data_IF_213536322802
#
_entry.id   IF_213536322802
#
_cell.length_a   1.000
_cell.length_b   1.000
_cell.length_c   1.000
_cell.angle_alpha   90.00
_cell.angle_beta   90.00
_cell.angle_gamma   90.00
#
_symmetry.space_group_name_H-M   'P 1'
#
loop_
_entity.id
_entity.type
_entity.pdbx_description
1 polymer ?
#
# COMPACT_ATOMS: atom_id res chain seq x y z
N UNK A 1 0.06 -12.92 1.48
CA UNK A 1 -0.26 -12.01 -0.17
C UNK A 1 0.34 -12.56 -0.91
N UNK A 2 0.41 -12.53 -2.25
CA UNK A 2 1.57 -13.03 -3.49
C UNK A 2 2.11 -11.73 -3.32
N UNK A 3 3.28 -12.45 -3.88
CA UNK A 3 5.00 -11.71 -4.24
C UNK A 3 5.40 -12.22 -5.48
N UNK A 4 5.75 -11.28 -6.50
CA UNK A 4 5.72 -11.79 -7.85
C UNK A 4 7.13 -12.55 -7.88
N UNK A 5 7.62 -13.40 -8.58
CA UNK A 5 8.75 -13.80 -8.68
C UNK A 5 9.35 -13.90 -10.07
N UNK A 6 10.03 -12.73 -10.48
CA UNK A 6 10.23 -13.12 -11.77
C UNK A 6 11.62 -13.73 -12.41
N UNK A 7 11.94 -14.84 -11.39
CA UNK A 7 13.67 -15.19 -11.60
C UNK A 7 14.43 -14.52 -12.07
N UNK A 8 14.89 -13.37 -11.39
CA UNK A 8 15.83 -13.04 -11.36
C UNK A 8 17.38 -13.46 -11.53
N UNK A 9 18.44 -13.94 -12.49
CA UNK A 9 19.31 -14.44 -12.73
C UNK A 9 20.63 -13.58 -11.73
N UNK A 10 20.57 -14.21 -10.58
CA UNK A 10 22.04 -13.68 -9.89
C UNK A 10 23.46 -13.78 -10.42
N UNK A 11 24.14 -13.54 -9.94
CA UNK A 11 25.57 -13.86 -10.57
C UNK A 11 26.45 -15.05 -10.07
N UNK A 12 26.04 -14.88 -8.73
CA UNK A 12 26.47 -16.33 -7.49
C UNK A 12 24.82 -16.55 -6.78
N UNK A 13 25.15 -17.71 -5.84
CA UNK A 13 24.27 -17.95 -4.68
C UNK A 13 24.06 -16.65 -4.26
N UNK A 14 22.79 -16.78 -3.81
CA UNK A 14 22.11 -15.86 -2.24
C UNK A 14 22.83 -16.23 -1.14
N UNK A 15 23.25 -15.65 -0.09
CA UNK A 15 22.92 -16.24 1.43
C UNK A 15 21.78 -15.96 2.13
N UNK A 16 21.74 -16.74 3.13
CA UNK A 16 20.36 -16.89 3.45
C UNK A 16 21.07 -15.58 5.00
N UNK A 17 19.66 -14.80 5.44
CA UNK A 17 20.08 -14.18 6.74
C UNK A 17 19.58 -14.75 7.73
N UNK A 18 20.77 -14.87 8.73
CA UNK A 18 20.39 -15.72 9.99
C UNK A 18 19.41 -14.78 10.91
N UNK A 19 18.91 -13.55 11.03
CA UNK A 19 18.22 -12.92 11.33
C UNK A 19 17.75 -11.59 10.39
N UNK A 20 16.51 -11.16 10.80
CA UNK A 20 16.12 -9.99 10.67
C UNK A 20 15.63 -9.08 12.07
N UNK A 21 16.28 -8.01 12.17
CA UNK A 21 16.12 -7.03 13.37
C UNK A 21 15.56 -5.46 12.22
N UNK A 22 15.54 -5.66 11.45
CA UNK A 22 14.70 -4.38 11.12
C UNK A 22 13.87 -4.48 9.28
N UNK A 23 13.43 -3.23 9.27
CA UNK A 23 13.20 -3.52 7.84
C UNK A 23 13.30 -2.14 7.32
N UNK A 24 14.22 -1.58 5.99
CA UNK A 24 14.49 -0.68 6.22
C UNK A 24 13.82 0.09 4.42
N UNK A 25 13.72 0.80 4.17
CA UNK A 25 12.83 1.35 3.24
C UNK A 25 13.46 2.71 2.26
N UNK A 26 13.34 1.98 0.97
CA UNK A 26 14.37 2.66 -0.13
C UNK A 26 13.60 2.84 -1.13
N UNK A 27 14.37 4.06 -1.88
CA UNK A 27 13.80 4.39 -3.23
C UNK A 27 14.74 3.52 -4.06
N UNK A 28 15.23 3.34 -5.56
CA UNK A 28 15.68 3.22 -6.68
C UNK A 28 16.61 4.77 -6.87
N UNK A 29 16.19 5.82 -6.87
CA UNK A 29 16.06 7.08 -7.21
C UNK A 29 16.08 7.49 -8.58
N UNK A 30 15.53 6.37 -9.36
CA UNK A 30 15.11 6.48 -10.64
C UNK A 30 13.53 6.48 -11.16
N UNK A 31 13.06 7.35 -11.99
CA UNK A 31 11.62 7.29 -12.29
C UNK A 31 10.88 6.39 -12.77
N UNK A 32 11.64 5.68 -13.79
CA UNK A 32 11.22 4.39 -14.37
C UNK A 32 11.38 3.33 -14.37
N UNK A 33 12.58 3.07 -14.00
CA UNK A 33 13.48 1.64 -13.97
C UNK A 33 12.34 0.92 -12.93
N UNK A 34 12.17 -0.45 -13.69
CA UNK A 34 11.61 -2.04 -12.69
C UNK A 34 12.73 -2.50 -11.83
N UNK A 35 12.26 -3.66 -11.92
CA UNK A 35 13.25 -4.41 -11.49
C UNK A 35 14.22 -4.97 -11.79
N UNK A 36 14.15 -5.13 -12.76
CA UNK A 36 15.06 -6.09 -14.06
C UNK A 36 16.08 -4.75 -14.31
N UNK A 37 15.45 -3.39 -14.41
CA UNK A 37 16.79 -2.74 -14.89
C UNK A 37 17.62 -2.27 -13.33
N UNK A 38 17.23 -2.37 -12.68
CA UNK A 38 17.91 -2.16 -10.94
C UNK A 38 18.85 -3.18 -10.82
N UNK A 39 18.23 -4.26 -11.02
CA UNK A 39 19.08 -6.05 -11.05
C UNK A 39 20.13 -5.62 -12.65
N UNK A 40 19.92 -5.33 -13.48
CA UNK A 40 21.14 -4.93 -14.67
C UNK A 40 22.03 -3.83 -14.26
N UNK A 41 21.65 -2.65 -13.39
CA UNK A 41 22.25 -1.73 -13.02
C UNK A 41 23.29 -2.31 -12.05
N UNK A 42 22.75 -2.90 -11.21
CA UNK A 42 23.90 -3.28 -9.90
C UNK A 42 24.61 -4.25 -10.60
N UNK A 43 24.42 -5.50 -10.80
CA UNK A 43 25.21 -6.23 -11.51
C UNK A 43 26.22 -5.55 -12.21
N UNK A 44 26.00 -4.14 -13.44
CA UNK A 44 27.26 -3.23 -13.81
C UNK A 44 28.18 -2.74 -12.99
N UNK A 45 27.76 -2.65 -12.17
CA UNK A 45 28.24 -1.95 -10.54
C UNK A 45 29.29 -3.18 -9.65
N UNK A 46 29.19 -4.40 -10.61
CA UNK A 46 29.67 -5.33 -9.79
C UNK A 46 28.72 -6.02 -8.57
N UNK A 47 27.69 -5.79 -8.26
CA UNK A 47 26.53 -6.73 -7.53
C UNK A 47 26.50 -8.20 -7.62
N UNK A 48 26.20 -8.57 -7.17
CA UNK A 48 25.48 -10.37 -7.65
C UNK A 48 24.09 -10.12 -8.29
N UNK A 49 23.30 -8.75 -8.27
CA UNK A 49 22.09 -8.18 -8.82
C UNK A 49 21.67 -7.50 -8.21
N UNK A 50 20.23 -7.22 -8.13
CA UNK A 50 19.46 -5.93 -7.70
C UNK A 50 19.86 -6.05 -5.76
N UNK A 51 19.85 -5.39 -5.15
CA UNK A 51 20.22 -4.81 -3.83
C UNK A 51 19.12 -5.52 -2.68
N UNK A 52 18.13 -4.74 -3.17
CA UNK A 52 17.14 -4.78 -2.46
C UNK A 52 16.56 -6.02 -2.38
N UNK A 53 15.61 -6.67 -0.82
CA UNK A 53 14.85 -7.85 -0.61
C UNK A 53 13.42 -7.90 -1.56
N UNK A 54 12.94 -7.03 -1.19
CA UNK A 54 11.70 -6.72 -2.00
C UNK A 54 11.27 -5.63 -2.97
N UNK A 55 10.61 -5.51 -3.78
CA UNK A 55 10.23 -3.89 -4.74
C UNK A 55 9.29 -3.94 -4.86
N UNK A 56 8.20 -2.85 -4.92
CA UNK A 56 7.18 -2.40 -4.72
C UNK A 56 6.88 -1.65 -5.89
N UNK A 57 6.45 -2.08 -7.09
CA UNK A 57 5.66 -1.30 -8.54
C UNK A 57 4.89 0.21 -8.31
N UNK A 58 4.80 0.73 -9.15
CA UNK A 58 3.76 2.06 -9.19
C UNK A 58 2.43 1.48 -8.90
N UNK A 59 2.32 0.75 -9.65
CA UNK A 59 0.76 -0.18 -10.03
C UNK A 59 0.49 -0.96 -8.90
N UNK A 60 0.98 -1.04 -7.90
CA UNK A 60 1.26 -1.43 -6.59
C UNK A 60 1.26 -3.12 -6.75
N UNK A 61 2.28 -3.63 -7.14
CA UNK A 61 2.37 -4.96 -7.39
C UNK A 61 4.01 -5.32 -5.99
N UNK A 62 3.76 -6.41 -5.22
CA UNK A 62 5.58 -6.66 -4.26
C UNK A 62 6.05 -7.60 -5.53
N UNK A 63 6.91 -7.48 -5.80
CA UNK A 63 7.91 -8.31 -6.46
C UNK A 63 9.60 -8.76 -5.75
N UNK A 64 9.37 -9.72 -6.01
CA UNK A 64 10.93 -10.76 -4.86
C UNK A 64 12.10 -10.10 -5.78
N UNK A 65 12.95 -9.80 -4.92
CA UNK A 65 14.49 -9.16 -4.95
C UNK A 65 15.55 -10.22 -4.35
N UNK A 66 16.06 -10.49 -3.45
CA UNK A 66 16.87 -11.33 -2.92
C UNK A 66 15.88 -12.37 -1.47
N UNK A 67 14.46 -11.21 -1.22
CA UNK A 67 13.80 -12.33 -0.62
C UNK A 67 14.72 -12.23 0.77
N UNK A 68 14.50 -13.13 1.67
CA UNK A 68 15.16 -13.80 2.74
C UNK A 68 16.69 -13.96 2.78
N UNK A 69 17.73 -13.31 2.45
CA UNK A 69 19.02 -13.34 1.98
C UNK A 69 19.66 -11.75 2.24
N UNK A 70 20.86 -11.89 2.51
CA UNK A 70 22.07 -10.97 2.85
C UNK A 70 21.41 -9.77 1.54
N UNK A 71 21.02 -8.99 2.52
CA UNK A 71 21.16 -7.45 1.39
C UNK A 71 22.12 -6.91 0.56
N UNK A 72 22.29 -5.88 -0.46
CA UNK A 72 23.80 -5.09 -0.96
C UNK A 72 22.89 -3.28 -0.92
N UNK A 73 21.83 -3.36 -0.25
CA UNK A 73 21.17 -2.11 0.17
C UNK A 73 21.51 -0.82 1.45
N UNK A 74 22.25 -1.64 2.25
CA UNK A 74 22.28 -0.37 3.60
C UNK A 74 23.46 -0.98 4.45
N UNK A 75 24.73 -0.10 3.90
CA UNK A 75 26.15 -0.61 4.82
C UNK A 75 26.15 0.15 5.93
N UNK A 76 25.23 0.69 6.38
CA UNK A 76 25.75 1.51 7.98
C UNK A 76 25.06 0.93 8.86
N UNK A 77 25.52 0.80 9.91
CA UNK A 77 25.69 -0.07 10.81
C UNK A 77 25.82 -1.75 10.58
N UNK A 78 25.96 -1.68 10.03
CA UNK A 78 25.92 -3.06 9.01
C UNK A 78 24.79 -3.74 8.52
N UNK A 79 23.93 -2.82 8.17
CA UNK A 79 22.47 -3.64 8.00
C UNK A 79 21.90 -4.17 6.73
N UNK A 80 23.05 -4.90 6.42
CA UNK A 80 22.45 -5.68 4.84
C UNK A 80 22.91 -7.15 5.42
N UNK A 81 23.35 -7.59 6.65
CA UNK A 81 23.34 -8.89 6.68
C UNK A 81 21.90 -9.34 8.40
N UNK A 82 21.38 -8.20 8.39
CA UNK A 82 20.58 -8.45 9.98
C UNK A 82 19.33 -7.50 9.47
N UNK A 83 19.07 -7.02 8.01
CA UNK A 83 17.80 -6.36 7.23
C UNK A 83 17.38 -6.39 6.29
N UNK A 84 15.91 -6.47 5.99
CA UNK A 84 15.19 -6.42 4.79
C UNK A 84 15.33 -5.12 3.78
N UNK A 85 15.47 -4.83 3.15
CA UNK A 85 15.40 -3.37 2.17
C UNK A 85 14.27 -3.56 1.45
N UNK A 86 13.21 -2.91 1.45
CA UNK A 86 12.02 -2.92 0.87
C UNK A 86 12.21 -1.76 -0.12
N UNK A 87 12.05 -1.98 -1.41
CA UNK A 87 12.29 -0.66 -2.19
C UNK A 87 10.79 -0.78 -3.23
N UNK A 88 10.84 1.16 -2.81
CA UNK A 88 9.48 1.78 -3.69
C UNK A 88 9.70 2.13 -5.20
N UNK A 89 9.16 1.77 -6.33
CA UNK A 89 9.36 2.28 -7.67
C UNK A 89 9.50 3.68 -8.21
N UNK A 90 10.61 4.36 -8.12
CA UNK A 90 10.23 5.61 -8.46
C UNK A 90 11.67 6.44 -7.94
N UNK A 91 11.76 8.18 -8.17
CA UNK A 91 12.35 8.72 -7.45
C UNK A 91 11.86 10.14 -6.76
N UNK A 92 11.88 9.56 -5.56
CA UNK A 92 10.46 10.63 -4.39
C UNK A 92 11.71 11.79 -4.13
N UNK A 93 11.90 12.45 -4.97
CA UNK A 93 13.04 13.49 -4.65
C UNK A 93 12.52 14.51 -6.02
N UNK A 94 11.75 14.04 -6.73
CA UNK A 94 10.94 14.33 -7.87
C UNK A 94 9.41 14.14 -8.28
N UNK A 95 9.24 12.92 -7.41
CA UNK A 95 8.01 12.76 -7.85
C UNK A 95 7.52 12.35 -6.40
N UNK A 96 6.12 11.51 -6.46
CA UNK A 96 5.35 10.82 -5.22
C UNK A 96 5.04 9.68 -5.12
N UNK A 97 5.10 8.93 -4.38
CA UNK A 97 4.46 7.84 -4.18
C UNK A 97 3.23 7.57 -4.87
N UNK A 98 2.19 6.53 -5.52
CA UNK A 98 1.12 6.41 -5.76
C UNK A 98 0.38 5.88 -4.64
N UNK A 99 -0.66 6.00 -4.00
CA UNK A 99 -1.60 5.18 -3.36
C UNK A 99 -1.63 3.53 -3.41
N UNK A 100 -1.87 3.07 -4.61
CA UNK A 100 -1.33 1.17 -4.94
C UNK A 100 0.05 1.10 -3.99
N UNK A 101 0.96 1.76 -4.20
CA UNK A 101 2.13 2.09 -3.93
C UNK A 101 2.26 1.88 -2.34
N UNK A 102 1.66 2.81 -1.66
CA UNK A 102 1.58 2.64 -0.01
C UNK A 102 0.81 1.21 0.74
N UNK A 103 -0.26 1.26 -0.35
CA UNK A 103 -1.34 0.69 0.50
C UNK A 103 -0.27 -1.32 0.04
N UNK A 104 0.03 -1.74 -1.25
CA UNK A 104 0.75 -3.24 -1.13
C UNK A 104 2.22 -3.02 -0.30
N UNK A 105 2.88 -1.56 -0.33
CA UNK A 105 4.02 -1.61 0.55
C UNK A 105 3.94 -1.98 1.86
N UNK A 106 2.39 -1.35 2.02
CA UNK A 106 2.18 -1.65 3.84
C UNK A 106 1.77 -3.41 4.06
N UNK A 107 0.54 -4.08 2.97
CA UNK A 107 0.69 -5.08 3.03
C UNK A 107 1.95 -6.46 3.40
N UNK A 108 2.76 -6.11 2.36
CA UNK A 108 4.00 -6.57 2.60
C UNK A 108 4.91 -6.51 3.90
N UNK A 109 4.57 -5.06 4.10
CA UNK A 109 5.86 -4.40 5.59
C UNK A 109 5.30 -5.29 6.82
N UNK A 110 3.76 -5.41 6.43
CA UNK A 110 2.72 -5.63 8.03
C UNK A 110 3.11 -7.65 7.69
N UNK A 111 3.02 -8.62 6.26
CA UNK A 111 3.62 -9.27 6.62
C UNK A 111 4.97 -10.00 6.89
N UNK A 112 6.47 -9.24 6.71
CA UNK A 112 7.36 -9.27 7.05
C UNK A 112 7.52 -9.01 8.40
N UNK A 113 6.63 -7.73 9.31
CA UNK A 113 6.99 -7.64 10.45
C UNK A 113 6.21 -9.48 11.04
N UNK A 114 5.39 -9.60 11.00
CA UNK A 114 4.78 -11.08 11.50
C UNK A 114 5.80 -12.15 11.16
N UNK A 115 6.13 -12.40 10.13
CA UNK A 115 7.05 -13.36 9.85
C UNK A 115 8.51 -13.27 10.91
N UNK A 116 9.40 -12.17 10.66
CA UNK A 116 10.43 -11.87 11.64
C UNK A 116 9.85 -11.25 13.05
N UNK A 117 9.14 -11.68 13.02
CA UNK A 117 8.32 -10.88 14.81
C UNK A 117 8.95 -9.81 15.36
N UNK A 118 8.70 -8.77 14.24
CA UNK A 118 8.95 -7.35 14.49
C UNK A 118 8.28 -6.41 15.08
N UNK A 119 8.32 -5.42 14.86
CA UNK A 119 7.13 -3.93 15.68
C UNK A 119 7.20 -3.11 14.41
N UNK A 120 6.29 -1.87 14.65
CA UNK A 120 6.30 -0.76 13.60
C UNK A 120 7.55 0.14 13.93
N UNK A 121 8.31 -0.06 14.91
CA UNK A 121 9.53 0.50 15.53
C UNK A 121 10.66 0.38 14.72
N UNK A 122 10.84 -1.30 14.29
CA UNK A 122 11.50 -1.49 13.16
C UNK A 122 11.76 -1.60 11.91
N UNK A 123 10.73 -0.14 11.49
CA UNK A 123 10.85 0.07 9.64
C UNK A 123 11.17 1.48 10.05
N UNK A 124 12.24 1.39 9.70
CA UNK A 124 13.37 2.63 9.62
C UNK A 124 13.45 2.97 8.43
N UNK A 125 13.44 4.22 7.61
CA UNK A 125 14.02 4.73 5.96
C UNK A 125 15.83 4.60 5.65
N UNK A 126 15.73 4.23 4.96
CA UNK A 126 17.81 4.17 4.71
C UNK A 126 18.66 5.72 5.02
N UNK A 127 17.95 6.88 4.95
CA UNK A 127 18.61 8.38 5.36
C UNK A 127 18.96 7.82 7.04
N UNK A 128 18.26 6.83 7.86
CA UNK A 128 18.63 6.39 9.49
C UNK A 128 19.99 6.12 9.68
N UNK A 129 20.61 5.57 8.71
CA UNK A 129 21.93 4.71 8.62
C UNK A 129 22.76 5.14 7.99
N UNK A 130 22.92 5.83 6.58
CA UNK A 130 23.76 6.22 5.54
C UNK A 130 23.52 7.36 5.57
N UNK A 131 24.59 7.98 5.24
CA UNK A 131 24.16 9.67 4.87
C UNK A 131 23.62 10.02 2.64
N UNK A 132 22.44 9.33 3.02
CA UNK A 132 21.86 9.61 1.68
C UNK A 132 20.39 10.26 1.76
N UNK A 133 19.75 10.54 0.87
CA UNK A 133 18.53 11.47 0.78
C UNK A 133 16.99 10.35 0.60
N UNK A 134 17.86 9.22 0.82
CA UNK A 134 17.17 7.88 0.36
C UNK A 134 15.51 7.69 1.95
N UNK A 135 14.57 7.86 1.68
CA UNK A 135 13.94 7.05 0.34
C UNK A 135 13.56 8.36 -0.33
N UNK A 136 14.16 9.78 -0.15
CA UNK A 136 13.49 10.82 -0.75
C UNK A 136 12.74 11.61 -0.18
N UNK A 137 12.01 12.97 -0.15
CA UNK A 137 11.58 14.07 0.34
C UNK A 137 10.27 13.60 0.41
N UNK A 138 9.70 13.60 -0.76
CA UNK A 138 8.43 13.32 -1.07
C UNK A 138 7.78 11.92 -0.52
N UNK A 139 9.03 10.99 0.19
CA UNK A 139 8.15 9.89 0.77
C UNK A 139 7.61 10.09 2.16
N UNK A 140 6.41 10.27 2.20
CA UNK A 140 5.81 10.01 3.86
C UNK A 140 6.10 8.39 4.56
N UNK A 141 6.86 8.12 5.32
CA UNK A 141 7.27 7.17 5.93
C UNK A 141 5.78 7.42 6.88
N UNK A 142 5.35 8.08 7.78
CA UNK A 142 4.71 8.37 8.47
C UNK A 142 3.06 7.29 8.11
N UNK A 143 2.62 7.82 6.85
CA UNK A 143 1.64 7.47 6.23
C UNK A 143 1.40 5.75 5.74
N UNK A 144 2.79 5.73 5.25
CA UNK A 144 2.89 4.15 5.31
C UNK A 144 3.21 3.24 6.84
N UNK A 145 3.67 3.69 7.46
CA UNK A 145 2.91 3.02 9.09
C UNK A 145 1.97 3.41 9.65
N UNK A 146 1.32 4.22 9.30
CA UNK A 146 -0.58 4.04 9.47
C UNK A 146 -0.84 2.95 8.65
N UNK A 147 -0.79 2.70 7.62
CA UNK A 147 -1.14 1.66 6.69
C UNK A 147 -1.15 0.56 6.99
N UNK A 148 0.05 0.21 8.02
CA UNK A 148 1.10 -1.18 8.52
C UNK A 148 0.10 -1.34 9.85
N UNK A 149 0.29 -0.37 10.16
CA UNK A 149 -0.96 -0.49 11.83
C UNK A 149 -2.38 -0.73 11.64
N UNK A 150 -2.84 -0.62 10.52
CA UNK A 150 -4.02 -0.37 10.33
C UNK A 150 -4.35 -2.24 9.87
N UNK A 151 -3.17 -2.65 9.21
CA UNK A 151 -3.33 -4.02 8.88
C UNK A 151 -2.79 -4.86 9.87
N UNK A 152 -2.22 -4.51 10.43
CA UNK A 152 -1.60 -5.35 12.06
C UNK A 152 -2.61 -5.13 13.22
N UNK A 153 -3.42 -4.05 13.16
CA UNK A 153 -4.48 -4.35 13.89
C UNK A 153 -6.34 -3.40 13.51
N UNK A 154 -6.74 -4.72 12.66
CA UNK A 154 -7.57 -4.60 11.92
C UNK A 154 -8.89 -4.50 12.68
N UNK A 155 -9.46 -4.68 14.05
CA UNK A 155 -10.26 -4.28 14.82
C UNK A 155 -10.35 -2.99 15.76
N UNK A 156 -9.17 -1.67 14.75
CA UNK A 156 -9.13 -0.45 15.16
C UNK A 156 -9.16 -0.10 13.76
N UNK A 157 -9.70 -0.57 12.77
CA UNK A 157 -9.97 -0.36 11.06
C UNK A 157 -11.23 -0.35 11.19
N UNK A 158 -11.91 -1.70 11.78
CA UNK A 158 -13.34 -1.33 11.98
C UNK A 158 -13.32 0.12 12.89
N UNK A 159 -14.29 1.30 11.92
CA UNK A 159 -14.57 2.17 12.47
C UNK A 159 -16.06 1.41 13.41
N UNK A 160 -15.33 1.32 14.88
CA UNK A 160 -16.28 1.01 15.85
C UNK A 160 -17.40 2.61 15.28
N UNK A 161 -18.40 2.04 14.41
CA UNK A 161 -19.36 2.64 14.35
C UNK A 161 -19.65 3.58 15.96
N UNK A 162 -19.12 4.34 16.37
CA UNK A 162 -19.28 5.77 17.37
C UNK A 162 -20.42 5.15 17.49
N UNK A 163 -21.24 4.16 18.76
CA UNK A 163 -22.61 4.60 18.72
C UNK A 163 -22.45 5.96 19.47
N UNK A 164 -23.30 6.64 18.67
CA UNK A 164 -23.46 8.25 18.62
C UNK A 164 -24.45 8.31 17.98
N UNK A 165 -25.99 9.12 19.15
CA UNK A 165 -26.97 9.02 18.36
C UNK A 165 -27.19 9.50 17.28
N UNK A 166 -27.66 9.26 16.41
CA UNK A 166 -27.81 10.15 14.99
C UNK A 166 -28.17 11.69 15.48
N UNK A 167 -27.82 12.30 14.54
CA UNK A 167 -28.05 13.97 14.73
C UNK A 167 -29.51 13.92 13.81
N UNK A 168 -30.53 14.99 14.71
CA UNK A 168 -31.85 15.13 13.85
C UNK A 168 -31.59 15.19 12.33
N UNK A 169 -30.81 15.61 11.95
CA UNK A 169 -30.35 15.69 10.42
C UNK A 169 -30.64 14.24 9.88
N UNK A 170 -29.79 13.51 10.44
CA UNK A 170 -29.82 11.97 10.16
C UNK A 170 -30.70 11.34 10.40
N UNK A 171 -31.56 11.38 11.40
CA UNK A 171 -32.87 10.92 11.68
C UNK A 171 -33.77 11.12 10.58
N UNK A 172 -34.28 12.53 10.18
CA UNK A 172 -34.75 12.95 9.26
C UNK A 172 -34.62 12.08 7.60
N UNK A 173 -33.05 11.73 7.55
CA UNK A 173 -32.92 10.82 6.06
C UNK A 173 -33.18 9.56 6.34
N UNK A 174 -32.82 8.97 7.74
CA UNK A 174 -33.34 7.99 8.03
C UNK A 174 -34.79 7.32 7.88
N UNK A 175 -35.98 8.62 8.66
CA UNK A 175 -36.91 8.93 8.10
C UNK A 175 -37.70 8.17 6.78
N UNK A 176 -37.11 9.44 6.15
CA UNK A 176 -37.59 9.42 4.40
C UNK A 176 -36.98 7.90 3.66
N UNK A 177 -35.90 7.39 3.87
CA UNK A 177 -35.29 5.95 3.63
C UNK A 177 -36.27 5.01 4.00
N UNK A 178 -36.66 5.17 5.07
CA UNK A 178 -38.08 3.90 5.55
C UNK A 178 -39.05 4.25 5.24
N UNK A 179 -39.54 5.16 4.43
CA UNK A 179 -40.77 5.65 3.89
C UNK A 179 -41.13 5.51 2.73
N UNK A 180 -39.88 5.33 1.61
CA UNK A 180 -39.25 4.66 0.31
C UNK A 180 -38.62 3.63 0.35
N UNK A 181 -38.91 2.68 1.65
CA UNK A 181 -38.71 1.65 1.27
C UNK A 181 -37.34 0.84 1.06
N UNK A 182 -36.10 2.34 1.64
CA UNK A 182 -35.07 1.55 1.19
C UNK A 182 -34.16 1.05 1.98
N UNK A 183 -35.07 1.25 3.68
CA UNK A 183 -34.19 0.08 5.00
C UNK A 183 -35.25 -0.04 5.48
N UNK A 184 -35.31 -0.88 6.71
CA UNK A 184 -36.39 -0.96 7.35
C UNK A 184 -36.16 -0.39 8.82
N UNK A 185 -34.99 0.03 8.79
CA UNK A 185 -34.09 0.65 10.01
C UNK A 185 -33.54 -0.26 11.02
N UNK A 186 -33.92 -1.37 10.67
CA UNK A 186 -33.30 -2.77 11.96
C UNK A 186 -31.99 -2.74 11.75
N UNK A 187 -31.10 -2.53 10.81
CA UNK A 187 -29.79 -2.30 10.39
C UNK A 187 -28.87 -1.70 9.82
N UNK A 188 -28.98 -0.39 10.25
CA UNK A 188 -28.21 0.92 9.53
C UNK A 188 -26.74 1.06 9.76
N UNK A 189 -26.56 -0.11 10.55
CA UNK A 189 -24.46 -0.06 10.17
C UNK A 189 -24.06 -1.82 9.94
N UNK A 190 -24.89 -2.05 8.92
CA UNK A 190 -23.84 -3.08 8.44
C UNK A 190 -23.54 -2.99 7.24
N UNK A 191 -21.78 -3.40 7.30
CA UNK A 191 -21.50 -3.13 5.49
C UNK A 191 -22.45 -3.19 4.71
N UNK A 192 -22.69 -2.31 4.05
CA UNK A 192 -23.30 -2.77 2.57
C UNK A 192 -22.34 -3.19 1.51
N UNK A 193 -22.66 -4.54 1.16
CA UNK A 193 -22.13 -5.07 0.09
C UNK A 193 -21.71 -3.84 -0.90
N UNK A 194 -21.08 -3.53 -1.65
CA UNK A 194 -20.61 -3.25 -2.95
C UNK A 194 -21.64 -3.68 -4.11
N UNK A 195 -21.74 -4.42 -4.14
CA UNK A 195 -23.02 -4.90 -5.24
C UNK A 195 -24.07 -4.60 -4.78
N UNK A 196 -24.60 -4.51 -3.88
CA UNK A 196 -25.89 -4.39 -3.14
C UNK A 196 -26.49 -2.81 -3.42
N UNK A 197 -25.18 -1.86 -2.98
CA UNK A 197 -24.64 0.03 -3.34
C UNK A 197 -25.48 -0.26 -5.35
N UNK A 198 -24.67 -1.25 -5.59
CA UNK A 198 -24.65 -0.95 -7.02
C UNK A 198 -25.76 -1.31 -7.43
N UNK A 199 -26.63 -2.58 -7.03
CA UNK A 199 -28.28 -2.12 -7.58
C UNK A 199 -28.94 -1.74 -7.51
N UNK A 200 -29.17 -0.69 -6.22
CA UNK A 200 -29.60 -0.01 -5.66
C UNK A 200 -29.66 1.98 -6.67
N UNK A 201 -28.40 2.09 -7.13
CA UNK A 201 -27.92 3.08 -7.44
C UNK A 201 -27.77 3.35 -9.12
N UNK A 202 -27.69 2.15 -9.45
CA UNK A 202 -27.63 1.75 -11.31
C UNK A 202 -29.14 2.17 -11.93
N UNK A 203 -30.36 1.68 -11.35
CA UNK A 203 -31.60 1.95 -11.93
C UNK A 203 -31.76 3.54 -11.55
N UNK A 204 -31.60 4.75 -10.59
CA UNK A 204 -31.60 5.30 -10.09
C UNK A 204 -30.80 6.49 -10.96
N UNK A 205 -29.76 6.57 -11.12
CA UNK A 205 -28.98 7.00 -12.12
C UNK A 205 -29.40 6.80 -13.71
N UNK A 206 -29.99 5.76 -14.17
CA UNK A 206 -30.85 5.64 -15.12
C UNK A 206 -32.07 6.68 -15.15
N UNK A 207 -32.53 6.75 -14.67
CA UNK A 207 -34.15 7.75 -14.05
C UNK A 207 -33.94 8.96 -14.03
N UNK A 208 -32.84 8.95 -13.32
CA UNK A 208 -32.56 10.48 -13.50
C UNK A 208 -31.62 11.27 -14.91
N UNK A 209 -30.99 10.49 -15.60
CA UNK A 209 -30.18 10.62 -17.06
C UNK A 209 -31.64 10.57 -18.24
N UNK A 210 -32.94 9.75 -17.61
CA UNK A 210 -33.72 9.12 -18.96
C UNK A 210 -34.65 11.42 -18.29
N UNK A 211 -34.68 11.22 -17.33
CA UNK A 211 -35.80 12.69 -16.74
C UNK A 211 -34.49 13.81 -17.61
N UNK A 212 -33.30 14.17 -17.63
CA UNK A 212 -32.32 15.02 -17.67
C UNK A 212 -33.03 15.45 -19.86
N UNK A 213 -33.10 13.98 -20.31
CA UNK A 213 -33.64 13.95 -21.52
C UNK A 213 -34.12 14.61 -21.96
N UNK A 214 -35.59 14.56 -21.36
CA UNK A 214 -36.73 14.16 -21.27
C UNK A 214 -37.25 16.01 -21.33
N UNK A 215 -36.64 16.61 -20.29
CA UNK A 215 -36.43 18.27 -19.39
C UNK A 215 -35.67 19.01 -20.68
N UNK A 216 -34.93 18.22 -21.38
CA UNK A 216 -34.44 18.90 -22.21
C UNK A 216 -34.88 19.16 -23.78
N UNK A 217 -35.86 18.19 -24.05
CA UNK A 217 -36.81 18.38 -25.19
C UNK A 217 -37.88 19.54 -25.25
N UNK A 218 -38.35 19.72 -23.50
CA UNK A 218 -39.34 20.39 -23.32
C UNK A 218 -38.38 22.17 -23.07
N UNK A 219 -37.55 22.33 -23.83
CA UNK A 219 -36.53 23.66 -23.33
C UNK A 219 -36.42 23.34 -25.21
N UNK A 220 -36.88 23.24 -25.90
CA UNK A 220 -36.52 23.60 -27.18
C UNK A 220 -38.14 24.29 -27.42
#
# INVERSE_FOLDING_TARGET
MYIENLGLNFKYALTPLKRVNKIIVHHPAHPTWDINDIHKSHQGKGWNGIGYNYFVTKDGRAQLGRGHNVGAHCKGNSMNDKSLGVSFQGNFEIEHPTEAQYRKGAELIAQLIKEESLTINDVDPHKKYDATVCPGKNFDLGKLKQYILEILNPTKGVVQVVNRPLTDREKKIQAEAKELGITDGKNPLEPVDRFYLWSAMIPLAKRVRELEITIAQFKK
#
